data_IF_048570691445
#
_entry.id   IF_048570691445
#
_cell.length_a   1.000
_cell.length_b   1.000
_cell.length_c   1.000
_cell.angle_alpha   90.00
_cell.angle_beta   90.00
_cell.angle_gamma   90.00
#
_symmetry.space_group_name_H-M   'P 1'
#
loop_
_entity.id
_entity.type
_entity.pdbx_description
1 polymer ?
#
# COMPACT_ATOMS: atom_id res chain seq x y z
N UNK A 1 20.91 -2.98 -10.40
CA UNK A 1 19.54 -3.62 -10.86
C UNK A 1 19.34 -4.63 -10.20
N UNK A 2 19.37 -5.87 -9.99
CA UNK A 2 18.73 -7.32 -9.87
C UNK A 2 17.76 -6.91 -8.05
N UNK A 3 18.37 -5.83 -7.36
CA UNK A 3 17.91 -5.60 -5.90
C UNK A 3 16.44 -5.02 -5.95
N UNK A 4 16.84 -3.90 -6.88
CA UNK A 4 14.74 -2.96 -6.54
C UNK A 4 14.28 -3.61 -7.11
N UNK A 5 14.15 -4.44 -8.29
CA UNK A 5 13.15 -5.41 -9.06
C UNK A 5 12.51 -6.42 -8.38
N UNK A 6 13.26 -7.38 -7.22
CA UNK A 6 12.98 -7.96 -5.93
C UNK A 6 12.07 -7.23 -4.85
N UNK A 7 12.27 -5.87 -4.32
CA UNK A 7 11.22 -5.59 -4.01
C UNK A 7 9.98 -4.95 -4.14
N UNK A 8 9.93 -4.66 -5.99
CA UNK A 8 8.89 -4.18 -6.73
C UNK A 8 7.66 -5.21 -6.76
N UNK A 9 8.71 -6.56 -6.95
CA UNK A 9 7.90 -7.79 -7.16
C UNK A 9 7.69 -8.05 -5.81
N UNK A 10 7.88 -7.90 -4.33
CA UNK A 10 7.81 -7.94 -3.14
C UNK A 10 6.45 -7.57 -3.11
N UNK A 11 6.21 -6.35 -3.71
CA UNK A 11 5.10 -5.04 -3.45
C UNK A 11 3.96 -5.81 -4.50
N UNK A 12 4.22 -6.16 -5.43
CA UNK A 12 3.33 -6.66 -6.43
C UNK A 12 2.62 -7.80 -5.62
N UNK A 13 3.62 -8.87 -5.57
CA UNK A 13 3.09 -10.19 -4.93
C UNK A 13 2.40 -10.05 -3.30
N UNK A 14 2.25 -8.86 -2.50
CA UNK A 14 1.87 -8.68 -1.54
C UNK A 14 0.79 -8.03 -1.75
N UNK A 15 0.51 -7.14 -2.87
CA UNK A 15 -0.99 -6.56 -3.30
C UNK A 15 -2.02 -7.96 -4.17
N UNK A 16 -1.20 -8.65 -4.79
CA UNK A 16 -2.10 -9.77 -5.61
C UNK A 16 -2.29 -10.49 -5.11
N UNK A 17 -1.26 -11.46 -3.87
CA UNK A 17 -1.76 -12.52 -2.48
C UNK A 17 -3.06 -11.13 -2.09
N UNK A 18 -2.99 -10.40 -1.38
CA UNK A 18 -4.45 -9.43 -0.57
C UNK A 18 -5.63 -9.69 -1.47
N UNK A 19 -5.57 -9.48 -2.60
CA UNK A 19 -6.63 -9.66 -3.56
C UNK A 19 -6.97 -10.76 -3.57
N UNK A 20 -6.13 -12.16 -3.83
CA UNK A 20 -6.55 -13.28 -3.97
C UNK A 20 -7.56 -13.31 -2.52
N UNK A 21 -7.05 -13.46 -1.55
CA UNK A 21 -7.56 -12.93 0.00
C UNK A 21 -8.61 -12.92 -0.07
N UNK A 22 -8.95 -11.48 -0.53
CA UNK A 22 -10.45 -10.43 -0.08
C UNK A 22 -11.35 -11.46 -1.42
N UNK A 23 -10.44 -11.89 -2.63
CA UNK A 23 -11.85 -12.96 -3.83
C UNK A 23 -12.03 -14.03 -3.04
N UNK A 24 -11.09 -14.30 -2.15
CA UNK A 24 -11.36 -16.18 -1.55
C UNK A 24 -12.44 -15.85 -0.61
N UNK A 25 -12.19 -14.79 0.42
CA UNK A 25 -12.97 -14.42 1.75
C UNK A 25 -14.79 -14.28 1.29
N UNK A 26 -14.64 -13.02 0.07
CA UNK A 26 -16.03 -13.15 -0.13
C UNK A 26 -16.45 -13.98 -0.99
N UNK A 27 -16.36 -14.60 -2.13
CA UNK A 27 -16.97 -16.17 -2.26
C UNK A 27 -17.06 -17.30 -1.53
N UNK A 28 -16.38 -17.38 -0.23
CA UNK A 28 -16.74 -17.96 0.86
C UNK A 28 -18.11 -17.55 1.86
N UNK A 29 -18.05 -16.53 1.98
CA UNK A 29 -19.08 -15.52 2.45
C UNK A 29 -20.05 -16.36 1.72
N UNK A 30 -20.41 -15.53 0.57
CA UNK A 30 -21.24 -16.24 -0.34
C UNK A 30 -22.17 -17.73 -0.66
N UNK A 31 -21.01 -18.26 -0.55
CA UNK A 31 -21.44 -19.95 -0.35
C UNK A 31 -22.04 -20.26 0.50
N UNK A 32 -21.32 -19.46 1.88
CA UNK A 32 -22.08 -20.04 3.23
C UNK A 32 -23.98 -19.54 3.03
N UNK A 33 -23.76 -18.20 2.68
CA UNK A 33 -25.04 -17.37 3.10
C UNK A 33 -25.93 -18.21 1.93
N UNK A 34 -25.88 -18.59 0.62
CA UNK A 34 -26.42 -19.35 -0.43
C UNK A 34 -26.87 -20.36 0.21
N UNK A 35 -25.81 -20.97 0.65
CA UNK A 35 -26.38 -22.56 0.97
C UNK A 35 -27.24 -22.36 2.03
N UNK A 36 -27.58 -21.35 3.23
CA UNK A 36 -28.67 -21.21 4.11
C UNK A 36 -29.82 -20.58 3.90
N UNK A 37 -29.84 -20.18 2.23
CA UNK A 37 -31.13 -19.45 1.67
C UNK A 37 -31.35 -19.90 1.08
N UNK A 38 -33.08 -20.44 0.83
CA UNK A 38 -33.67 -21.06 -0.19
C UNK A 38 -33.93 -20.06 -1.09
N UNK A 39 -33.94 -18.44 -1.63
CA UNK A 39 -33.45 -17.48 -2.48
C UNK A 39 -32.29 -17.34 -2.91
N UNK A 40 -32.91 -17.20 -4.75
CA UNK A 40 -32.19 -16.30 -5.25
C UNK A 40 -31.22 -15.13 -4.77
N UNK A 41 -30.11 -15.43 -4.73
CA UNK A 41 -29.38 -13.62 -4.55
C UNK A 41 -28.30 -14.19 -5.25
N UNK A 42 -28.10 -12.39 -5.57
CA UNK A 42 -26.53 -12.27 -6.04
C UNK A 42 -25.82 -11.46 -5.51
N UNK A 43 -24.47 -11.68 -5.69
CA UNK A 43 -23.34 -11.25 -5.26
C UNK A 43 -22.99 -9.54 -4.93
N UNK A 44 -23.91 -9.08 -6.00
CA UNK A 44 -23.65 -7.90 -5.61
C UNK A 44 -24.86 -7.27 -4.48
N UNK A 45 -25.87 -7.87 -4.47
CA UNK A 45 -26.42 -7.60 -3.24
C UNK A 45 -26.26 -8.10 -1.85
N UNK A 46 -25.31 -9.24 -1.81
CA UNK A 46 -24.31 -9.40 -0.66
C UNK A 46 -23.16 -8.30 -0.59
N UNK A 47 -22.65 -8.16 -0.94
CA UNK A 47 -21.75 -6.82 -0.64
C UNK A 47 -22.17 -5.77 -0.36
N UNK A 48 -23.24 -4.95 -0.85
CA UNK A 48 -24.01 -4.11 -0.12
C UNK A 48 -24.62 -4.49 1.69
N UNK A 49 -24.75 -5.86 1.96
CA UNK A 49 -25.24 -5.90 2.94
C UNK A 49 -24.22 -6.03 4.05
N UNK A 50 -23.25 -6.56 3.50
CA UNK A 50 -22.15 -7.03 4.62
C UNK A 50 -20.87 -5.92 4.55
N UNK A 51 -21.53 -4.39 3.85
CA UNK A 51 -20.53 -3.19 4.11
C UNK A 51 -20.79 -2.57 5.24
N UNK A 52 -19.57 -2.46 6.25
CA UNK A 52 -19.38 -2.05 7.70
C UNK A 52 -18.76 -1.05 7.70
N UNK A 53 -19.28 0.31 8.60
CA UNK A 53 -18.94 1.21 8.69
C UNK A 53 -17.96 1.31 9.40
N UNK A 54 -16.70 1.85 8.85
CA UNK A 54 -15.41 1.97 9.73
C UNK A 54 -15.16 2.78 10.82
N UNK A 55 -16.10 4.34 10.35
CA UNK A 55 -15.36 5.48 11.07
C UNK A 55 -15.10 6.32 10.23
N UNK A 56 -15.17 7.56 10.39
CA UNK A 56 -14.72 8.82 9.29
C UNK A 56 -13.36 8.95 9.72
N UNK A 57 -12.87 8.99 10.77
CA UNK A 57 -11.23 9.01 11.14
C UNK A 57 -10.22 8.05 10.45
N UNK A 58 -10.66 6.69 10.87
CA UNK A 58 -10.30 5.14 10.10
C UNK A 58 -10.27 5.55 8.40
N UNK A 59 -11.23 5.85 7.99
CA UNK A 59 -11.48 6.04 6.75
C UNK A 59 -10.25 6.78 6.27
N UNK A 60 -10.01 8.09 6.68
CA UNK A 60 -9.47 9.47 6.15
C UNK A 60 -7.84 8.73 6.74
N UNK A 61 -7.66 8.37 7.73
CA UNK A 61 -6.28 7.75 7.89
C UNK A 61 -6.16 7.26 6.61
N UNK A 62 -6.89 6.18 6.46
CA UNK A 62 -6.46 5.12 5.20
C UNK A 62 -6.23 5.79 4.25
N UNK A 63 -7.06 6.42 3.52
CA UNK A 63 -6.90 7.44 2.07
C UNK A 63 -5.54 7.97 2.32
N UNK A 64 -5.16 8.80 3.22
CA UNK A 64 -4.12 9.85 3.60
C UNK A 64 -2.66 8.35 3.28
N UNK A 65 -2.76 7.32 4.19
CA UNK A 65 -1.46 6.05 4.31
C UNK A 65 -1.77 5.71 2.49
N UNK A 66 -2.75 5.39 2.13
CA UNK A 66 -2.68 5.15 0.29
C UNK A 66 -2.24 6.06 -0.44
N UNK A 67 -2.43 7.42 -0.27
CA UNK A 67 -1.93 8.19 -1.01
C UNK A 67 -0.32 8.29 -0.87
N UNK A 68 -0.03 8.61 0.20
CA UNK A 68 1.48 8.23 0.89
C UNK A 68 2.36 7.09 0.43
N UNK A 69 1.53 5.97 0.26
CA UNK A 69 1.71 4.72 -0.31
C UNK A 69 2.58 4.94 -1.52
N UNK A 70 0.98 5.56 -2.29
CA UNK A 70 2.12 5.18 -3.57
C UNK A 70 3.20 6.46 -4.11
N UNK A 71 2.92 7.83 -2.96
CA UNK A 71 3.89 8.69 -3.22
C UNK A 71 5.42 7.64 -2.92
N UNK A 72 5.64 7.15 -1.61
CA UNK A 72 6.61 7.06 -0.95
C UNK A 72 6.86 5.50 -1.90
N UNK A 73 6.54 4.60 -2.65
CA UNK A 73 6.69 4.20 -3.78
C UNK A 73 7.12 4.54 -4.67
N UNK A 74 6.73 5.43 -5.65
CA UNK A 74 6.99 6.10 -7.13
C UNK A 74 8.33 7.36 -6.06
N UNK A 75 8.39 7.71 -4.81
CA UNK A 75 9.80 8.00 -4.66
C UNK A 75 11.18 7.49 -5.00
N UNK A 76 11.01 6.30 -4.17
CA UNK A 76 11.31 5.11 -3.79
C UNK A 76 12.33 4.27 -5.00
N UNK A 77 11.23 4.01 -6.14
CA UNK A 77 11.39 3.69 -7.60
C UNK A 77 11.98 4.75 -7.98
N UNK A 78 11.89 5.63 -8.54
CA UNK A 78 12.03 6.88 -9.35
C UNK A 78 13.18 7.31 -9.05
N UNK A 79 13.58 7.78 -7.83
CA UNK A 79 14.60 8.53 -7.23
C UNK A 79 15.88 7.48 -6.81
N UNK A 80 15.38 6.18 -6.67
CA UNK A 80 16.32 5.82 -6.25
C UNK A 80 17.70 5.06 -7.08
N UNK A 81 18.99 5.39 -6.94
CA UNK A 81 19.97 4.46 -8.22
C UNK A 81 20.14 3.36 -8.47
N UNK A 82 19.84 3.01 -9.77
CA UNK A 82 19.96 1.58 -10.14
C UNK A 82 18.54 0.57 -10.38
N UNK A 83 17.50 1.38 -10.03
CA UNK A 83 16.35 0.10 -9.92
C UNK A 83 15.87 0.41 -11.35
N UNK A 84 16.51 0.85 -12.34
CA UNK A 84 16.00 0.92 -13.54
C UNK A 84 17.07 1.41 -14.70
N UNK A 85 17.21 0.14 -15.99
CA UNK A 85 18.68 1.13 -17.03
C UNK A 85 18.08 2.55 -17.63
N UNK A 86 16.83 2.76 -17.39
CA UNK A 86 16.47 4.19 -17.80
C UNK A 86 15.91 5.32 -16.97
N UNK A 87 17.21 5.61 -16.39
CA UNK A 87 17.78 7.02 -15.82
C UNK A 87 17.42 8.09 -16.64
N UNK A 88 16.76 7.94 -17.30
CA UNK A 88 16.19 8.77 -18.78
C UNK A 88 15.10 9.74 -18.69
N UNK A 89 14.48 9.49 -17.91
CA UNK A 89 13.53 10.39 -17.07
C UNK A 89 14.76 11.32 -16.11
N UNK A 90 14.55 12.68 -16.77
CA UNK A 90 15.18 13.85 -15.79
C UNK A 90 14.30 13.99 -14.56
N UNK A 91 13.37 13.41 -14.14
CA UNK A 91 12.64 13.33 -12.50
C UNK A 91 13.39 12.98 -11.41
N UNK A 92 14.78 12.48 -11.77
CA UNK A 92 15.99 12.64 -10.71
C UNK A 92 15.93 14.09 -10.69
N UNK A 93 16.13 14.99 -11.47
CA UNK A 93 16.52 16.38 -11.83
C UNK A 93 15.18 17.24 -11.97
N UNK A 94 13.97 16.93 -11.72
CA UNK A 94 12.87 17.76 -11.77
C UNK A 94 12.61 17.23 -9.86
N UNK A 95 13.24 16.31 -9.44
CA UNK A 95 12.72 16.05 -8.27
C UNK A 95 13.41 16.73 -7.15
N UNK A 96 14.95 16.71 -7.42
CA UNK A 96 15.96 17.96 -7.02
C UNK A 96 16.24 19.19 -7.17
N UNK A 97 15.21 19.58 -7.57
CA UNK A 97 14.86 21.21 -7.75
C UNK A 97 14.23 21.75 -6.34
N UNK A 98 14.06 23.05 -6.24
CA UNK A 98 13.62 23.80 -5.27
C UNK A 98 12.35 23.09 -4.65
N UNK A 99 11.41 22.72 -5.48
CA UNK A 99 9.93 22.54 -5.86
C UNK A 99 9.95 21.30 -6.12
N UNK A 100 10.82 20.25 -6.63
CA UNK A 100 10.31 19.27 -7.26
C UNK A 100 9.95 18.40 -6.48
N UNK A 101 10.37 18.37 -5.73
CA UNK A 101 10.09 16.99 -4.76
C UNK A 101 8.49 17.04 -4.14
N UNK A 102 7.83 18.25 -3.97
CA UNK A 102 6.54 18.71 -3.97
C UNK A 102 5.53 18.53 -5.13
N UNK A 103 6.45 18.66 -6.21
CA UNK A 103 5.69 18.89 -7.38
C UNK A 103 5.46 17.21 -7.84
N UNK A 104 6.54 16.68 -7.70
CA UNK A 104 6.51 15.04 -8.12
C UNK A 104 5.61 14.44 -6.86
N UNK A 105 5.52 14.96 -5.47
CA UNK A 105 4.64 13.89 -4.41
C UNK A 105 3.07 14.29 -4.84
N UNK A 106 2.59 15.68 -5.30
CA UNK A 106 1.35 15.72 -5.63
C UNK A 106 0.87 15.49 -6.97
N UNK A 107 1.78 15.23 -7.87
CA UNK A 107 1.48 14.97 -9.26
C UNK A 107 0.99 13.20 -9.20
N UNK A 108 1.96 12.56 -8.45
CA UNK A 108 1.55 11.37 -8.01
C UNK A 108 0.54 11.01 -7.22
N UNK A 109 0.20 11.63 -6.11
CA UNK A 109 -1.08 11.68 -5.49
C UNK A 109 -1.98 11.91 -6.50
N UNK A 110 -2.35 13.18 -7.59
CA UNK A 110 -3.26 13.18 -8.39
C UNK A 110 -3.47 11.83 -8.82
N UNK A 111 -2.40 11.42 -10.01
CA UNK A 111 -2.83 9.96 -10.89
C UNK A 111 -2.86 8.70 -9.96
N UNK A 112 -2.66 9.27 -8.46
CA UNK A 112 -3.81 7.94 -7.61
C UNK A 112 -4.25 8.14 -6.60
N UNK A 113 -5.09 8.95 -6.89
CA UNK A 113 -6.11 9.70 -5.83
C UNK A 113 -7.49 8.35 -6.26
N UNK A 114 -7.73 8.05 -7.56
CA UNK A 114 -8.60 7.51 -7.41
C UNK A 114 -8.27 6.27 -6.73
N UNK A 115 -7.36 5.28 -7.18
CA UNK A 115 -7.16 4.44 -6.61
C UNK A 115 -6.83 4.35 -4.68
N UNK A 116 -6.31 5.63 -4.50
CA UNK A 116 -6.34 5.75 -2.47
C UNK A 116 -8.04 5.97 -2.72
N UNK A 117 -8.96 6.35 -3.08
CA UNK A 117 -10.31 6.47 -2.71
C UNK A 117 -10.64 5.56 -2.88
N UNK A 118 -10.66 4.14 -3.39
CA UNK A 118 -11.47 2.84 -3.85
C UNK A 118 -10.77 1.93 -3.05
N UNK A 119 -9.09 1.92 -3.11
CA UNK A 119 -8.63 0.49 -2.01
C UNK A 119 -9.18 0.70 -0.98
N UNK A 120 -9.18 2.02 0.49
CA UNK A 120 -9.95 1.72 1.33
C UNK A 120 -11.28 1.44 1.41
N UNK A 121 -12.57 1.33 0.49
CA UNK A 121 -13.04 0.63 0.58
C UNK A 121 -13.71 -0.67 1.03
N UNK A 122 -12.47 -1.62 0.52
CA UNK A 122 -11.89 -2.89 1.04
C UNK A 122 -12.46 -2.86 2.61
N UNK A 123 -11.92 -2.37 3.50
CA UNK A 123 -12.10 -2.82 4.78
C UNK A 123 -13.26 -2.64 5.35
N UNK A 124 -14.38 -2.00 4.38
CA UNK A 124 -15.58 -1.97 5.38
C UNK A 124 -16.12 -3.42 5.07
N UNK A 125 -15.73 -4.45 4.53
CA UNK A 125 -15.93 -5.42 4.31
C UNK A 125 -15.22 -6.50 5.23
N UNK A 126 -14.84 -6.16 6.61
CA UNK A 126 -14.11 -6.66 7.46
C UNK A 126 -14.46 -6.34 9.07
N UNK A 127 -14.45 -6.84 9.83
CA UNK A 127 -14.69 -6.75 11.44
C UNK A 127 -13.08 -6.06 11.61
N UNK A 128 -12.82 -5.05 11.68
CA UNK A 128 -11.47 -4.59 12.50
C UNK A 128 -11.37 -3.96 13.79
N UNK A 129 -11.07 -4.47 14.54
CA UNK A 129 -10.65 -4.50 16.04
C UNK A 129 -10.13 -3.16 16.12
N UNK A 130 -10.26 -2.35 18.10
CA UNK A 130 -10.22 -1.32 17.88
C UNK A 130 -8.31 -1.26 17.97
N UNK A 131 -7.65 -2.17 18.50
CA UNK A 131 -6.44 -2.72 18.54
C UNK A 131 -5.96 -2.33 17.17
N UNK A 132 -6.23 -3.28 16.17
CA UNK A 132 -6.14 -2.97 14.58
C UNK A 132 -5.65 -2.05 13.99
N UNK A 133 -6.77 -0.93 13.95
CA UNK A 133 -7.21 0.45 13.89
C UNK A 133 -6.26 1.14 14.01
N UNK A 134 -6.14 1.10 15.61
CA UNK A 134 -5.07 1.98 16.44
C UNK A 134 -3.75 1.58 15.99
N UNK A 135 -3.35 0.26 15.48
CA UNK A 135 -2.25 0.10 14.73
C UNK A 135 -1.54 0.51 13.78
N UNK A 136 -2.97 0.17 12.59
CA UNK A 136 -3.09 0.44 11.30
C UNK A 136 -2.69 2.31 11.44
N UNK A 137 -3.02 2.99 12.19
CA UNK A 137 -3.79 4.90 12.23
C UNK A 137 -1.82 5.12 13.12
N UNK A 138 -1.37 4.68 14.25
CA UNK A 138 -0.04 4.92 14.82
C UNK A 138 1.05 4.69 13.56
N UNK A 139 1.49 3.72 12.94
CA UNK A 139 2.54 3.35 12.68
C UNK A 139 2.77 3.13 10.76
N UNK A 140 1.60 3.12 10.02
CA UNK A 140 1.32 3.82 8.53
C UNK A 140 1.72 4.89 8.21
N UNK A 141 1.33 6.18 8.76
CA UNK A 141 1.53 6.99 8.26
C UNK A 141 3.16 7.30 8.56
N UNK A 142 3.49 7.57 9.71
CA UNK A 142 5.33 7.33 10.49
C UNK A 142 6.23 6.79 9.17
N UNK A 143 6.04 5.24 9.12
CA UNK A 143 7.17 4.76 8.33
C UNK A 143 6.67 5.06 6.91
N UNK A 144 5.69 5.59 6.29
CA UNK A 144 5.75 5.60 4.88
C UNK A 144 6.28 7.21 4.51
N UNK A 145 6.11 8.53 6.13
CA UNK A 145 6.74 9.28 6.11
C UNK A 145 8.62 9.13 6.21
N UNK A 146 9.04 7.81 6.76
CA UNK A 146 10.34 8.01 7.18
C UNK A 146 10.89 7.16 5.84
N UNK A 147 9.98 6.30 4.91
CA UNK A 147 10.81 5.86 3.29
C UNK A 147 10.40 6.85 2.65
N UNK A 148 9.77 7.79 2.30
CA UNK A 148 9.79 9.21 1.27
C UNK A 148 11.25 9.61 2.00
N UNK A 149 11.49 9.79 3.33
CA UNK A 149 13.01 10.67 3.78
C UNK A 149 14.17 10.21 3.25
N UNK A 150 13.83 8.62 3.40
CA UNK A 150 15.13 7.68 3.26
C UNK A 150 15.12 7.98 1.74
N UNK A 151 13.83 8.10 0.82
CA UNK A 151 14.40 7.89 -0.57
C UNK A 151 14.98 9.01 -1.68
N UNK A 152 14.83 10.34 -0.42
CA UNK A 152 15.14 11.81 -0.87
C UNK A 152 16.86 12.14 -0.31
N UNK A 153 16.98 10.94 0.72
CA UNK A 153 18.14 11.35 0.85
C UNK A 153 19.28 10.39 -0.03
N UNK A 154 18.58 9.16 -0.30
CA UNK A 154 19.21 8.76 -1.18
C UNK A 154 19.38 9.01 -2.81
N UNK A 155 18.23 9.84 -3.39
CA UNK A 155 18.05 10.41 -4.84
C UNK A 155 19.28 11.69 -4.47
N UNK A 156 19.60 12.31 -3.54
CA UNK A 156 20.04 13.97 -3.57
C UNK A 156 21.39 14.05 -2.64
N UNK A 157 21.58 12.80 -1.73
CA UNK A 157 23.16 13.42 -1.33
C UNK A 157 23.85 12.05 -1.92
N UNK A 158 23.43 10.87 -2.21
CA UNK A 158 24.23 10.00 -2.93
C UNK A 158 23.81 9.19 -3.79
N UNK A 159 23.65 9.70 -5.07
CA UNK A 159 23.53 9.02 -6.65
C UNK A 159 24.22 8.19 -7.30
N UNK A 160 25.29 7.80 -6.21
CA UNK A 160 26.34 6.67 -6.75
C UNK A 160 26.50 5.78 -6.16
N UNK A 161 25.59 5.75 -5.11
CA UNK A 161 25.88 4.56 -3.84
C UNK A 161 25.91 3.25 -4.97
N UNK A 162 26.85 2.62 -4.20
CA UNK A 162 27.26 1.73 -5.47
C UNK A 162 26.50 0.48 -4.75
N UNK A 163 25.08 0.52 -5.53
CA UNK A 163 24.40 -0.79 -5.88
C UNK A 163 24.18 -2.21 -5.14
N UNK A 164 25.35 -2.35 -4.86
CA UNK A 164 26.11 -3.73 -4.66
C UNK A 164 25.85 -3.72 -2.93
N UNK A 165 26.28 -2.21 -2.24
CA UNK A 165 26.47 -2.46 -0.87
C UNK A 165 25.20 -2.55 -0.19
N UNK A 166 24.86 -3.31 0.82
CA UNK A 166 23.60 -3.56 1.41
C UNK A 166 23.58 -2.06 2.08
N UNK A 167 23.57 -1.15 2.11
CA UNK A 167 23.51 0.39 2.29
C UNK A 167 22.18 0.20 3.72
N UNK A 168 22.53 0.61 4.72
CA UNK A 168 21.80 0.41 5.60
C UNK A 168 19.99 1.52 5.11
N UNK A 169 20.53 2.76 4.11
CA UNK A 169 19.37 3.60 4.35
C UNK A 169 18.39 2.85 3.28
N UNK A 170 19.09 1.93 2.07
CA UNK A 170 17.99 1.31 1.36
C UNK A 170 17.71 0.56 2.33
N UNK A 171 17.59 -0.39 3.14
CA UNK A 171 17.01 -1.50 3.71
C UNK A 171 16.39 -0.68 4.51
N UNK A 172 15.95 0.12 5.35
CA UNK A 172 15.41 1.15 6.16
C UNK A 172 13.69 1.45 5.15
N UNK A 173 14.55 1.99 4.36
CA UNK A 173 13.80 2.80 3.09
C UNK A 173 12.81 1.18 2.54
N UNK A 174 13.05 0.50 2.37
CA UNK A 174 12.32 -0.34 1.59
C UNK A 174 11.52 -1.40 2.96
N UNK A 175 11.84 -1.96 4.28
CA UNK A 175 11.42 -2.34 5.14
C UNK A 175 10.14 -1.05 5.76
N UNK A 176 9.95 0.21 5.52
CA UNK A 176 9.86 1.20 6.05
C UNK A 176 8.15 1.54 4.74
N UNK A 177 8.33 0.86 3.87
CA UNK A 177 7.63 0.75 2.79
C UNK A 177 7.00 -0.52 2.68
N UNK A 178 7.08 -1.72 2.86
CA UNK A 178 6.85 -2.94 2.70
C UNK A 178 6.20 -3.41 4.02
N UNK A 179 6.68 -2.53 5.11
CA UNK A 179 5.71 -3.06 6.65
C UNK A 179 4.38 -2.53 6.60
N UNK A 180 3.90 -1.07 6.49
CA UNK A 180 3.08 -0.27 6.14
C UNK A 180 1.92 -0.95 5.60
N UNK A 181 2.77 -1.08 4.74
CA UNK A 181 1.49 -1.88 3.10
C UNK A 181 0.85 -3.31 3.97
N UNK A 182 1.52 -4.28 4.41
CA UNK A 182 1.61 -4.91 5.27
C UNK A 182 0.50 -5.07 6.30
N UNK A 183 0.72 -3.80 7.64
CA UNK A 183 -0.63 -3.24 8.13
C UNK A 183 -1.56 -2.66 7.19
N UNK A 184 -1.75 -2.46 6.20
CA UNK A 184 -2.78 -1.90 5.67
C UNK A 184 -3.49 -2.99 5.00
N UNK A 185 -3.30 -4.22 5.11
CA UNK A 185 -3.76 -5.66 5.01
C UNK A 185 -3.79 -6.37 5.70
N UNK A 186 -3.58 -5.99 6.71
CA UNK A 186 -3.78 -6.91 8.16
C UNK A 186 -5.51 -7.58 8.28
N UNK A 187 -6.47 -6.70 8.04
CA UNK A 187 -8.19 -7.17 7.76
C UNK A 187 -8.10 -8.30 6.64
N UNK A 188 -7.71 -8.52 6.10
CA UNK A 188 -7.53 -9.36 5.03
C UNK A 188 -7.24 -10.70 5.43
N UNK A 189 -6.04 -10.67 6.26
CA UNK A 189 -4.92 -11.90 6.36
C UNK A 189 -5.81 -12.57 7.46
N UNK A 190 -6.48 -11.31 8.42
CA UNK A 190 -6.95 -12.18 9.92
C UNK A 190 -8.19 -12.86 9.54
N UNK A 191 -9.06 -11.95 8.66
CA UNK A 191 -10.25 -12.69 7.92
C UNK A 191 -10.42 -14.24 7.30
N UNK A 192 -9.27 -14.19 6.83
CA UNK A 192 -9.23 -15.88 6.39
C UNK A 192 -9.30 -16.44 7.54
N UNK A 193 -8.54 -16.63 8.71
CA UNK A 193 -8.49 -17.24 9.61
C UNK A 193 -9.78 -17.82 10.57
N UNK A 194 -10.68 -16.56 10.88
CA UNK A 194 -11.91 -16.55 11.62
C UNK A 194 -12.66 -17.42 10.47
N UNK A 195 -12.76 -17.54 8.93
CA UNK A 195 -13.75 -18.42 8.25
C UNK A 195 -13.56 -19.35 7.83
N UNK A 196 -12.04 -20.06 8.48
CA UNK A 196 -11.57 -21.49 8.67
C UNK A 196 -11.42 -22.20 9.75
N UNK A 197 -12.65 -21.69 10.85
CA UNK A 197 -13.07 -22.43 12.07
C UNK A 197 -14.85 -22.72 11.70
#
# INVERSE_FOLDING_TARGET
>A
MIQGAYFLLAILAILALSAAFHNIYIKKIYRNVKGTDEGSFEMAELLKHLELPQGSNFNTFMIASWMLFFVAAAFLFFQTPGTFPWYYFQAIQIASSEYGLIVFGLAVMIITALLAFTIPKIYSYYIVSRNIKALMVYFTLPLLMISIAMSIYLGTVYPQADVQSWNLIWIVGYITLILPLILMMMPIIFSLKEVTR
#
